data_IF_064102518692
#
_entry.id   IF_064102518692
#
_cell.length_a   1.000
_cell.length_b   1.000
_cell.length_c   1.000
_cell.angle_alpha   90.00
_cell.angle_beta   90.00
_cell.angle_gamma   90.00
#
_symmetry.space_group_name_H-M   'P 1'
#
loop_
_entity.id
_entity.type
_entity.pdbx_description
1 polymer ?
#
# COMPACT_ATOMS: atom_id res chain seq x y z
N UNK A 1 -29.55 9.34 33.86
CA UNK A 1 -29.12 10.31 33.00
C UNK A 1 -28.02 9.67 32.36
N UNK A 2 -27.87 8.78 31.51
CA UNK A 2 -26.80 8.11 30.85
C UNK A 2 -25.61 9.49 30.49
N UNK A 3 -24.42 9.29 31.33
CA UNK A 3 -23.20 9.79 30.64
C UNK A 3 -22.82 9.31 29.38
N UNK A 4 -23.24 10.17 28.26
CA UNK A 4 -23.17 9.57 27.01
C UNK A 4 -21.65 8.89 27.26
N UNK A 5 -21.02 7.52 26.75
CA UNK A 5 -19.70 6.80 26.96
C UNK A 5 -19.20 7.31 25.56
N UNK A 6 -18.42 8.31 25.15
CA UNK A 6 -17.67 8.63 24.17
C UNK A 6 -16.82 7.97 23.86
N UNK A 7 -17.06 6.68 23.00
CA UNK A 7 -16.64 5.68 22.27
C UNK A 7 -15.81 6.31 21.09
N UNK A 8 -14.52 6.60 21.09
CA UNK A 8 -13.94 6.96 20.17
C UNK A 8 -13.59 6.13 18.39
N UNK A 9 -13.96 6.99 17.56
CA UNK A 9 -14.52 6.49 16.37
C UNK A 9 -13.10 5.68 15.87
N UNK A 10 -12.86 5.32 15.16
CA UNK A 10 -11.64 4.52 13.82
C UNK A 10 -11.69 5.75 12.80
N UNK A 11 -10.99 6.09 12.94
CA UNK A 11 -10.80 7.58 11.85
C UNK A 11 -9.96 7.50 10.70
N UNK A 12 -9.15 6.44 10.58
CA UNK A 12 -7.89 6.25 10.24
C UNK A 12 -7.43 4.72 10.01
N UNK A 13 -6.93 4.41 8.90
CA UNK A 13 -6.33 2.92 7.83
C UNK A 13 -4.71 3.84 7.71
N UNK A 14 -3.58 3.23 7.89
CA UNK A 14 -2.78 3.62 7.13
C UNK A 14 -2.10 3.13 6.64
N UNK A 15 -1.32 3.18 5.39
CA UNK A 15 -0.83 1.71 4.50
C UNK A 15 0.62 2.29 4.50
N UNK A 16 1.89 1.34 4.16
CA UNK A 16 2.91 1.44 3.79
C UNK A 16 3.11 0.85 2.20
N UNK A 17 3.08 1.61 1.76
CA UNK A 17 2.90 1.72 0.00
C UNK A 17 4.51 1.56 -0.64
N UNK A 18 4.76 0.62 -1.42
CA UNK A 18 5.99 0.79 -2.16
C UNK A 18 5.93 1.67 -3.40
N UNK A 19 4.71 1.53 -4.37
CA UNK A 19 4.23 2.53 -4.88
C UNK A 19 2.80 3.67 -4.90
N UNK A 20 3.26 4.59 -4.13
CA UNK A 20 2.38 5.72 -3.32
C UNK A 20 1.33 6.50 -4.86
N UNK A 21 2.32 6.55 -6.17
CA UNK A 21 0.94 7.39 -7.31
C UNK A 21 0.27 5.77 -7.48
N UNK A 22 0.55 4.65 -7.67
CA UNK A 22 -0.77 3.50 -8.47
C UNK A 22 -1.36 3.47 -7.37
N UNK A 23 -1.31 3.21 -5.72
CA UNK A 23 -2.03 2.66 -5.04
C UNK A 23 -3.05 3.76 -4.41
N UNK A 24 -2.50 4.93 -4.35
CA UNK A 24 -3.24 6.05 -4.87
C UNK A 24 -4.33 6.31 -6.06
N UNK A 25 -4.29 6.18 -6.81
CA UNK A 25 -4.75 6.50 -8.71
C UNK A 25 -5.53 4.82 -7.93
N UNK A 26 -5.32 3.80 -7.73
CA UNK A 26 -5.82 2.79 -7.54
C UNK A 26 -7.80 2.55 -6.13
N UNK A 27 -6.93 3.48 -5.52
CA UNK A 27 -8.22 3.79 -4.52
C UNK A 27 -9.16 5.05 -5.33
N UNK A 28 -8.19 5.89 -5.61
CA UNK A 28 -9.47 7.39 -5.97
C UNK A 28 -10.03 6.69 -7.29
N UNK A 29 -8.92 6.19 -8.26
CA UNK A 29 -9.82 6.21 -9.89
C UNK A 29 -10.47 4.94 -10.31
N UNK A 30 -10.09 3.64 -8.84
CA UNK A 30 -11.27 2.63 -9.15
C UNK A 30 -11.74 2.12 -8.05
N UNK A 31 -12.00 2.89 -7.05
CA UNK A 31 -12.89 2.55 -5.92
C UNK A 31 -13.77 4.37 -6.19
N UNK A 32 -13.29 5.40 -6.06
CA UNK A 32 -13.54 6.42 -5.79
C UNK A 32 -13.73 7.18 -4.96
N UNK A 33 -12.61 7.29 -4.30
CA UNK A 33 -12.25 7.91 -3.02
C UNK A 33 -11.90 9.64 -3.46
N UNK A 34 -12.05 10.19 -2.38
CA UNK A 34 -11.49 11.60 -2.72
C UNK A 34 -10.07 12.22 -2.58
N UNK A 35 -9.50 12.96 -3.13
CA UNK A 35 -8.34 13.30 -2.84
C UNK A 35 -8.57 14.32 -1.40
N UNK A 36 -7.29 13.95 -0.55
CA UNK A 36 -8.08 15.02 0.76
C UNK A 36 -6.19 15.70 1.19
N UNK A 37 -5.22 15.35 0.67
CA UNK A 37 -3.96 16.26 0.45
C UNK A 37 -2.53 15.34 0.68
N UNK A 38 -1.54 15.71 0.81
CA UNK A 38 -0.29 15.05 1.08
C UNK A 38 0.95 15.92 1.41
N UNK A 39 1.93 15.34 1.99
CA UNK A 39 3.31 16.00 2.44
C UNK A 39 4.70 15.11 2.02
N UNK A 40 5.51 16.05 1.19
CA UNK A 40 6.58 15.07 0.40
C UNK A 40 7.63 14.81 1.52
N UNK A 41 7.46 15.59 2.20
CA UNK A 41 8.58 15.34 3.90
C UNK A 41 8.52 15.17 5.05
N UNK A 42 7.06 14.59 4.63
CA UNK A 42 6.21 13.74 6.17
C UNK A 42 7.46 12.69 6.48
N UNK A 43 7.39 12.36 7.97
CA UNK A 43 8.30 11.56 8.57
C UNK A 43 10.10 11.99 8.86
N UNK A 44 10.49 12.79 7.84
CA UNK A 44 12.01 13.53 7.31
C UNK A 44 12.13 14.11 8.50
N UNK A 45 11.69 14.49 9.50
CA UNK A 45 11.81 15.27 10.92
C UNK A 45 12.38 14.81 12.32
N UNK A 46 13.54 14.56 13.17
CA UNK A 46 13.75 14.16 13.98
C UNK A 46 12.52 13.65 14.90
N UNK A 47 11.26 14.95 15.60
CA UNK A 47 10.48 14.58 16.35
C UNK A 47 9.12 13.19 15.57
N UNK A 48 9.28 13.53 14.23
CA UNK A 48 8.25 12.94 13.60
C UNK A 48 8.74 10.95 13.90
N UNK A 49 9.99 10.75 13.40
CA UNK A 49 10.68 9.34 13.77
C UNK A 49 10.33 8.69 14.91
N UNK A 50 10.72 9.52 16.29
CA UNK A 50 10.28 9.64 17.55
C UNK A 50 8.78 8.96 17.72
N UNK A 51 7.66 9.68 17.16
CA UNK A 51 6.51 9.29 17.36
C UNK A 51 6.09 7.93 16.85
N UNK A 52 7.32 7.58 15.06
CA UNK A 52 6.26 6.34 14.99
C UNK A 52 7.31 5.13 15.17
N UNK A 53 8.14 5.63 16.25
CA UNK A 53 8.95 4.68 16.81
C UNK A 53 10.43 3.95 15.77
N UNK A 54 10.27 4.72 14.78
CA UNK A 54 11.10 4.11 13.64
C UNK A 54 12.57 5.18 13.44
N UNK A 55 13.64 4.69 13.87
CA UNK A 55 14.54 5.19 13.91
C UNK A 55 15.10 5.78 12.37
N UNK A 56 15.32 7.19 12.07
CA UNK A 56 15.87 7.46 11.43
C UNK A 56 15.13 7.63 9.99
N UNK A 57 13.76 7.32 9.93
CA UNK A 57 12.54 7.19 9.23
C UNK A 57 12.57 8.43 8.10
N UNK A 58 12.09 8.76 7.16
CA UNK A 58 12.14 9.45 6.11
C UNK A 58 10.97 8.65 5.10
N UNK A 59 9.74 9.71 5.16
CA UNK A 59 8.84 9.24 4.01
C UNK A 59 8.20 10.55 3.24
N UNK A 60 7.12 9.95 2.56
CA UNK A 60 5.94 11.02 2.31
C UNK A 60 4.79 10.21 1.93
N UNK A 61 3.91 11.06 1.95
CA UNK A 61 2.49 10.37 2.90
C UNK A 61 1.18 11.57 2.04
N UNK A 62 0.00 10.50 1.73
CA UNK A 62 -0.96 11.19 0.98
C UNK A 62 -2.02 10.93 1.53
N UNK A 63 -3.11 11.77 1.39
CA UNK A 63 -4.23 11.04 2.33
C UNK A 63 -5.61 11.13 1.21
N UNK A 64 -6.59 10.29 1.56
CA UNK A 64 -7.71 10.12 0.64
C UNK A 64 -9.38 10.20 1.60
N UNK A 65 -9.58 10.54 1.45
CA UNK A 65 -11.39 10.69 2.36
C UNK A 65 -12.66 9.57 1.07
N UNK A 66 -13.41 9.49 1.75
CA UNK A 66 -14.21 8.58 1.56
C UNK A 66 -15.68 9.22 1.77
N UNK A 67 -16.98 8.48 1.83
CA UNK A 67 -18.72 9.07 2.62
C UNK A 67 -18.60 9.22 3.76
N UNK A 68 -17.41 8.63 4.08
CA UNK A 68 -17.44 8.41 6.13
C UNK A 68 -17.65 10.28 6.12
N UNK A 69 -18.07 10.36 7.33
CA UNK A 69 -18.03 12.26 7.82
C UNK A 69 -16.64 12.22 8.64
N UNK A 70 -15.92 11.41 8.93
CA UNK A 70 -14.41 11.63 9.10
C UNK A 70 -13.79 10.16 9.72
N UNK A 71 -13.30 9.71 8.03
CA UNK A 71 -12.13 8.82 8.21
C UNK A 71 -11.42 9.28 6.65
N UNK A 72 -9.80 9.13 7.38
CA UNK A 72 -8.85 8.72 5.69
C UNK A 72 -8.26 7.86 5.57
N UNK A 73 -7.77 7.53 4.49
CA UNK A 73 -7.25 6.59 4.33
C UNK A 73 -5.62 7.01 3.97
N UNK A 74 -4.50 6.93 5.23
CA UNK A 74 -3.30 7.98 4.66
C UNK A 74 -1.87 6.21 3.95
N UNK A 75 -1.94 6.91 3.23
CA UNK A 75 -0.61 6.20 2.58
C UNK A 75 1.02 6.84 2.87
N UNK A 76 1.68 5.71 3.63
CA UNK A 76 2.95 6.71 3.36
C UNK A 76 3.88 5.42 2.22
N UNK A 77 4.95 6.38 1.58
CA UNK A 77 6.33 5.81 0.66
C UNK A 77 7.14 5.84 1.50
N UNK A 78 8.78 4.84 2.66
CA UNK A 78 9.21 5.41 2.95
C UNK A 78 10.55 5.33 1.70
N UNK A 79 11.33 5.86 2.36
CA UNK A 79 12.61 6.12 1.44
C UNK A 79 13.96 5.56 3.07
N UNK A 80 13.83 5.76 3.64
CA UNK A 80 14.26 5.37 5.01
C UNK A 80 13.67 4.49 6.25
N UNK A 81 13.79 3.45 6.86
CA UNK A 81 14.08 2.86 5.99
C UNK A 81 13.30 2.57 4.87
N UNK A 82 14.57 1.58 4.30
CA UNK A 82 13.26 0.84 2.92
C UNK A 82 12.49 -0.20 3.51
N UNK A 83 11.08 -0.13 2.91
CA UNK A 83 10.00 -1.17 3.15
C UNK A 83 10.16 -1.75 2.49
N UNK A 84 10.14 -3.29 3.43
CA UNK A 84 10.42 -4.65 3.18
C UNK A 84 9.40 -4.87 2.73
N UNK A 85 9.13 -5.84 1.13
CA UNK A 85 8.17 -6.26 0.18
C UNK A 85 7.53 -7.24 1.26
N UNK A 86 6.05 -7.07 0.96
CA UNK A 86 4.41 -7.92 1.85
C UNK A 86 5.19 -9.63 1.15
N UNK A 87 5.63 -10.84 1.70
CA UNK A 87 5.47 -11.96 1.53
C UNK A 87 4.45 -12.12 -0.16
N UNK A 88 5.33 -12.69 -1.02
CA UNK A 88 4.46 -12.92 -1.94
C UNK A 88 3.20 -13.83 -1.54
N UNK A 89 3.19 -15.06 -1.05
CA UNK A 89 2.32 -15.93 -0.52
C UNK A 89 1.90 -15.26 1.26
N UNK A 90 1.84 -14.13 1.40
CA UNK A 90 1.03 -13.64 2.29
C UNK A 90 -0.65 -13.92 2.52
N UNK A 91 -1.19 -14.34 3.00
CA UNK A 91 -2.54 -14.95 3.04
C UNK A 91 -3.72 -13.93 4.24
N UNK A 92 -4.77 -13.83 4.40
CA UNK A 92 -5.44 -13.33 5.38
C UNK A 92 -5.34 -13.67 6.51
N UNK A 93 -5.44 -15.25 6.68
CA UNK A 93 -4.72 -15.39 7.95
C UNK A 93 -3.35 -15.72 8.72
N UNK A 94 -2.28 -14.61 8.18
CA UNK A 94 -1.23 -14.83 8.36
C UNK A 94 -1.09 -13.37 9.14
N UNK A 95 -0.55 -12.94 10.49
CA UNK A 95 -0.67 -12.18 11.81
C UNK A 95 -0.46 -10.93 11.42
N UNK A 96 -1.37 -9.90 11.35
CA UNK A 96 -1.14 -8.44 10.89
C UNK A 96 -2.61 -8.51 11.18
N UNK A 97 -2.48 -6.48 10.36
CA UNK A 97 -4.03 -5.63 9.96
C UNK A 97 -4.07 -6.86 8.30
N UNK A 98 -4.66 -7.62 7.92
CA UNK A 98 -4.68 -8.26 6.22
C UNK A 98 -5.60 -7.53 5.54
N UNK A 99 -6.91 -7.08 5.88
CA UNK A 99 -7.69 -6.78 4.69
C UNK A 99 -8.49 -5.55 5.13
N UNK A 100 -8.75 -5.02 4.35
CA UNK A 100 -10.38 -4.08 4.04
C UNK A 100 -11.25 -4.05 3.66
N UNK A 101 -12.75 -3.18 4.15
CA UNK A 101 -13.90 -3.81 3.51
C UNK A 101 -14.05 -2.11 2.99
N UNK A 102 -14.88 -1.96 1.97
CA UNK A 102 -15.01 -0.82 1.15
C UNK A 102 -16.63 -1.19 0.64
N UNK A 103 -17.35 -0.19 1.31
CA UNK A 103 -18.90 -0.15 0.52
C UNK A 103 -18.62 1.00 -0.68
N UNK A 104 -19.00 0.57 -2.11
CA UNK A 104 -19.16 1.03 -2.79
C UNK A 104 -20.73 1.41 -3.83
N UNK A 105 -20.99 2.13 -4.30
CA UNK A 105 -22.22 3.05 -4.70
C UNK A 105 -22.66 1.74 -5.96
N UNK A 106 -21.46 1.43 -6.79
CA UNK A 106 -21.72 1.07 -7.77
C UNK A 106 -21.24 -0.20 -7.82
N UNK A 107 -21.14 -1.21 -8.12
CA UNK A 107 -21.02 -2.17 -7.83
C UNK A 107 -19.72 -2.82 -8.79
N UNK A 108 -20.53 -3.07 -10.18
CA UNK A 108 -20.01 -3.58 -11.26
C UNK A 108 -19.27 -2.67 -12.11
N UNK A 109 -19.41 -0.92 -11.73
CA UNK A 109 -19.04 -0.06 -12.48
C UNK A 109 -17.46 0.09 -11.48
N UNK A 110 -17.76 -0.28 -10.23
CA UNK A 110 -16.14 -0.23 -9.34
C UNK A 110 -14.96 -1.53 -9.78
N UNK A 111 -15.84 -2.84 -9.89
CA UNK A 111 -14.81 -3.74 -10.40
C UNK A 111 -14.46 -3.70 -11.92
N UNK A 112 -15.45 -2.70 -12.59
CA UNK A 112 -14.63 -2.60 -14.09
C UNK A 112 -13.72 -1.60 -14.23
N UNK A 113 -13.58 -0.78 -13.10
CA UNK A 113 -12.65 0.40 -13.21
C UNK A 113 -11.56 -0.04 -12.56
N UNK A 114 -11.33 -1.09 -11.41
CA UNK A 114 -10.50 -1.94 -10.94
C UNK A 114 -9.59 -3.19 -12.18
N UNK A 115 -10.48 -3.45 -12.74
CA UNK A 115 -10.19 -4.34 -13.78
C UNK A 115 -9.35 -3.45 -14.95
N UNK A 116 -9.56 -2.31 -14.99
CA UNK A 116 -8.75 -1.45 -15.83
C UNK A 116 -7.47 -0.75 -15.29
N UNK A 117 -7.31 -1.11 -14.34
CA UNK A 117 -6.14 -0.41 -13.24
C UNK A 117 -5.03 -2.23 -12.95
N UNK A 118 -5.73 -3.18 -13.80
CA UNK A 118 -4.75 -4.71 -13.54
C UNK A 118 -5.53 -5.36 -12.13
N UNK A 119 -6.38 -5.36 -11.44
CA UNK A 119 -6.75 -5.46 -10.15
C UNK A 119 -8.05 -6.75 -10.60
N UNK A 120 -8.07 -7.69 -10.64
CA UNK A 120 -9.45 -9.01 -10.62
C UNK A 120 -9.94 -9.23 -9.67
N UNK A 121 -10.89 -9.67 -9.37
CA UNK A 121 -11.69 -10.55 -8.06
C UNK A 121 -10.74 -12.37 -8.03
N UNK A 122 -10.45 -12.16 -6.70
CA UNK A 122 -9.78 -13.54 -6.75
C UNK A 122 -10.58 -14.47 -6.66
N UNK A 123 -11.76 -14.74 -6.55
CA UNK A 123 -13.19 -15.31 -6.89
C UNK A 123 -14.40 -15.15 -6.89
N UNK A 124 -15.30 -15.89 -8.04
CA UNK A 124 -16.50 -14.82 -8.14
C UNK A 124 -16.90 -14.22 -7.44
N UNK A 125 -17.60 -12.78 -7.70
CA UNK A 125 -18.15 -12.54 -6.58
C UNK A 125 -19.29 -13.35 -5.87
N UNK A 126 -19.77 -13.48 -4.12
CA UNK A 126 -20.93 -13.92 -3.70
C UNK A 126 -21.92 -13.23 -3.54
N UNK A 127 -23.18 -13.84 -3.17
CA UNK A 127 -23.95 -13.05 -2.84
C UNK A 127 -25.08 -12.51 -3.89
N UNK A 128 -26.65 -12.00 -3.64
CA UNK A 128 -27.64 -11.68 -4.38
C UNK A 128 -27.16 -10.82 -4.67
N UNK A 129 -27.66 -9.80 -5.72
CA UNK A 129 -27.96 -8.99 -6.01
C UNK A 129 -28.16 -8.12 -5.28
N UNK A 130 -27.85 -6.72 -4.69
CA UNK A 130 -27.67 -5.69 -3.86
C UNK A 130 -27.26 -6.02 -2.64
N UNK A 131 -26.57 -7.16 -2.60
CA UNK A 131 -25.34 -7.66 -1.49
C UNK A 131 -24.40 -8.69 -1.68
N UNK A 132 -23.86 -8.42 -3.10
CA UNK A 132 -22.73 -8.55 -3.54
C UNK A 132 -21.59 -8.42 -2.88
N UNK A 133 -20.71 -9.31 -2.53
CA UNK A 133 -19.37 -9.22 -2.58
C UNK A 133 -18.07 -9.64 -3.15
N UNK A 134 -16.67 -9.17 -3.29
CA UNK A 134 -15.78 -9.22 -4.18
C UNK A 134 -14.47 -9.19 -3.07
N UNK A 135 -13.61 -10.06 -3.46
CA UNK A 135 -12.66 -9.70 -2.64
C UNK A 135 -10.87 -9.15 -4.00
N UNK A 136 -10.40 -8.34 -3.76
CA UNK A 136 -9.43 -8.16 -4.49
C UNK A 136 -7.68 -7.72 -4.19
N UNK A 137 -6.74 -7.34 -4.64
CA UNK A 137 -5.70 -7.16 -4.06
C UNK A 137 -5.51 -5.73 -4.63
N UNK A 138 -5.01 -4.96 -3.90
CA UNK A 138 -4.22 -3.56 -4.43
C UNK A 138 -2.81 -3.48 -4.74
N UNK A 139 -2.55 -2.63 -5.52
CA UNK A 139 -1.23 -2.92 -6.33
C UNK A 139 -0.18 -3.09 -5.11
N UNK A 140 -0.32 -2.95 -3.70
CA UNK A 140 0.30 -3.34 -2.63
C UNK A 140 0.47 -4.53 -1.89
N UNK A 141 -0.48 -5.53 -2.77
CA UNK A 141 -1.19 -6.71 -2.24
C UNK A 141 -2.01 -6.65 -0.52
N UNK A 142 -2.50 -5.41 -0.67
CA UNK A 142 -3.71 -5.77 0.59
C UNK A 142 -4.92 -6.40 0.24
N UNK A 143 -5.23 -6.90 0.72
CA UNK A 143 -6.59 -7.67 0.53
C UNK A 143 -7.89 -6.51 0.63
N UNK A 144 -8.50 -6.41 -0.23
CA UNK A 144 -9.56 -5.06 -0.08
C UNK A 144 -10.95 -5.93 -0.87
N UNK A 145 -12.10 -6.32 0.12
CA UNK A 145 -13.68 -6.59 -0.19
C UNK A 145 -14.26 -5.44 -0.30
N UNK A 146 -14.55 -5.38 -1.61
CA UNK A 146 -15.55 -4.63 -2.04
C UNK A 146 -17.21 -4.96 -1.31
N UNK A 147 -17.94 -4.33 -1.00
CA UNK A 147 -19.33 -4.86 -0.74
C UNK A 147 -20.32 -3.76 -1.68
N UNK A 148 -21.25 -4.64 -2.21
CA UNK A 148 -22.52 -4.13 -2.70
C UNK A 148 -23.97 -3.57 -1.94
N UNK A 149 -23.62 -3.81 -0.36
CA UNK A 149 -24.22 -3.45 0.71
C UNK A 149 -23.69 -2.77 1.45
N UNK A 150 -24.20 -2.12 2.64
CA UNK A 150 -23.32 -0.97 3.26
C UNK A 150 -23.59 -2.07 5.08
N UNK A 151 -22.94 -2.74 5.39
CA UNK A 151 -22.90 -3.67 6.94
C UNK A 151 -23.35 -2.86 7.70
N UNK A 152 -22.94 -1.44 7.61
CA UNK A 152 -23.16 -0.61 8.89
C UNK A 152 -24.89 -0.02 8.42
N UNK A 153 -25.95 -0.10 7.27
CA UNK A 153 -26.83 0.15 7.06
C UNK A 153 -26.72 1.94 6.00
N UNK A 154 -27.12 2.19 5.39
CA UNK A 154 -27.72 3.25 4.56
C UNK A 154 -27.65 4.35 5.47
N UNK A 155 -26.43 4.96 5.23
CA UNK A 155 -25.85 6.22 5.41
C UNK A 155 -25.85 7.34 4.25
N UNK A 156 -26.81 8.21 4.24
CA UNK A 156 -26.45 9.52 3.87
C UNK A 156 -25.06 10.02 3.78
N UNK A 157 -24.59 9.83 2.43
CA UNK A 157 -22.67 10.44 2.80
C UNK A 157 -23.50 12.09 2.84
N UNK A 158 -21.64 12.80 3.42
CA UNK A 158 -22.27 14.15 3.29
C UNK A 158 -20.95 14.26 2.44
N UNK A 159 -20.29 13.64 1.44
CA UNK A 159 -19.77 13.59 0.59
C UNK A 159 -20.43 13.11 -0.72
N UNK A 160 -20.09 14.05 -1.69
CA UNK A 160 -20.25 13.03 -3.27
C UNK A 160 -18.86 12.54 -3.57
N UNK A 161 -19.08 11.40 -2.91
CA UNK A 161 -18.27 10.05 -2.89
C UNK A 161 -18.37 9.03 -3.41
N UNK A 162 -18.04 7.93 -3.97
CA UNK A 162 -18.46 6.83 -4.50
C UNK A 162 -17.93 5.77 -4.05
N UNK A 163 -17.63 5.60 -2.90
CA UNK A 163 -17.06 4.50 -1.48
C UNK A 163 -16.95 5.47 -0.37
N UNK A 164 -17.19 3.90 0.65
CA UNK A 164 -17.15 4.62 2.27
C UNK A 164 -16.23 3.43 2.66
N UNK A 165 -15.07 3.72 3.46
CA UNK A 165 -14.37 2.54 4.14
C UNK A 165 -15.56 2.01 5.38
N UNK A 166 -15.62 0.64 5.19
CA UNK A 166 -16.70 -0.07 6.17
C UNK A 166 -15.98 -0.95 7.49
N UNK A 167 -14.91 -1.49 7.02
CA UNK A 167 -13.69 -2.15 8.19
C UNK A 167 -12.68 -2.45 7.93
N UNK A 168 -12.38 -2.68 8.89
CA UNK A 168 -10.44 -3.60 8.66
C UNK A 168 -10.38 -4.67 9.47
N UNK A 169 -9.50 -5.51 9.51
CA UNK A 169 -9.66 -6.98 9.47
C UNK A 169 -8.18 -7.24 10.53
N UNK A 170 -8.28 -7.56 11.77
CA UNK A 170 -6.68 -7.73 11.95
C UNK A 170 -6.77 -9.26 12.36
N UNK A 171 -5.72 -10.26 11.77
CA UNK A 171 -5.64 -11.44 12.61
C UNK A 171 -4.63 -11.69 12.76
N UNK A 172 -4.98 -12.51 14.18
CA UNK A 172 -4.33 -12.62 15.61
C UNK A 172 -3.27 -13.57 16.21
N UNK A 173 -2.66 -14.01 16.71
CA UNK A 173 -2.16 -15.42 17.14
C UNK A 173 -3.20 -15.80 18.45
N UNK A 174 -3.39 -14.88 18.99
CA UNK A 174 -4.32 -14.85 19.84
C UNK A 174 -5.52 -14.15 20.12
N UNK A 175 -6.76 -14.66 20.13
CA UNK A 175 -8.32 -13.95 20.35
C UNK A 175 -8.49 -12.99 21.65
N UNK A 176 -8.14 -13.68 22.73
CA UNK A 176 -9.05 -13.07 23.49
C UNK A 176 -7.58 -12.16 24.33
N UNK A 177 -6.74 -11.99 24.06
CA UNK A 177 -5.53 -10.66 24.37
C UNK A 177 -6.01 -9.93 23.36
N UNK A 178 -6.24 -9.83 21.90
CA UNK A 178 -6.43 -8.52 20.78
C UNK A 178 -7.81 -7.98 21.55
N UNK A 179 -8.97 -9.17 21.61
CA UNK A 179 -10.24 -8.39 22.05
C UNK A 179 -10.11 -7.56 22.78
N UNK A 180 -9.64 -8.01 24.17
CA UNK A 180 -9.17 -7.32 25.81
C UNK A 180 -8.21 -6.17 25.38
N UNK A 181 -7.30 -5.98 24.72
CA UNK A 181 -6.39 -4.94 23.93
C UNK A 181 -7.47 -3.73 23.13
N UNK A 182 -8.24 -4.05 22.56
CA UNK A 182 -9.25 -3.31 21.65
C UNK A 182 -10.50 -2.63 22.01
N UNK A 183 -10.62 -3.32 23.28
CA UNK A 183 -11.69 -3.22 24.22
C UNK A 183 -11.50 -2.16 25.20
N UNK A 184 -10.04 -1.90 25.77
CA UNK A 184 -9.05 -1.18 26.47
C UNK A 184 -9.28 -0.22 26.10
N UNK A 185 -9.09 0.13 24.87
CA UNK A 185 -8.96 1.68 23.78
C UNK A 185 -10.28 1.93 23.85
N UNK A 186 -11.07 0.78 22.77
CA UNK A 186 -13.02 1.51 22.79
C UNK A 186 -13.58 2.08 23.66
N UNK A 187 -13.33 1.24 25.12
CA UNK A 187 -14.04 1.48 25.86
C UNK A 187 -15.44 0.86 26.18
N UNK A 188 -15.99 0.09 24.98
CA UNK A 188 -16.71 -1.24 25.11
C UNK A 188 -15.91 -2.04 24.47
N UNK A 189 -16.75 -3.30 24.63
CA UNK A 189 -16.67 -4.69 24.18
C UNK A 189 -16.97 -5.18 22.61
N UNK A 190 -16.93 -5.92 21.88
CA UNK A 190 -17.21 -6.39 20.69
C UNK A 190 -18.92 -6.63 20.36
N UNK A 191 -19.33 -6.06 19.81
CA UNK A 191 -20.91 -6.32 19.27
C UNK A 191 -20.84 -8.01 18.77
N UNK A 192 -22.56 -8.04 18.77
CA UNK A 192 -23.48 -9.30 18.50
C UNK A 192 -23.09 -9.66 17.11
N UNK A 193 -23.46 -8.28 16.48
CA UNK A 193 -23.08 -8.31 14.54
C UNK A 193 -21.93 -9.42 14.07
N UNK A 194 -22.22 -10.12 13.17
CA UNK A 194 -21.35 -10.78 12.71
C UNK A 194 -20.98 -9.52 11.29
N UNK A 195 -19.61 -9.26 11.01
CA UNK A 195 -19.58 -8.64 9.87
C UNK A 195 -18.79 -9.96 8.55
N UNK A 196 -18.69 -10.63 8.46
CA UNK A 196 -18.56 -12.23 7.95
C UNK A 196 -18.94 -13.68 8.33
N UNK A 197 -19.63 -14.25 7.55
CA UNK A 197 -20.11 -15.79 7.91
C UNK A 197 -18.89 -16.65 7.30
N UNK A 198 -18.35 -17.95 7.50
CA UNK A 198 -17.49 -18.95 7.11
C UNK A 198 -17.47 -18.73 5.70
N UNK A 199 -18.57 -18.95 4.42
CA UNK A 199 -19.19 -18.64 3.30
C UNK A 199 -17.45 -17.60 2.69
N UNK A 200 -17.61 -16.37 3.53
CA UNK A 200 -16.92 -15.35 2.70
C UNK A 200 -15.28 -15.54 3.16
N UNK A 201 -15.32 -16.58 3.84
CA UNK A 201 -13.67 -16.98 3.79
C UNK A 201 -13.50 -17.26 2.26
N UNK A 202 -14.04 -18.05 1.57
CA UNK A 202 -14.25 -18.65 0.21
C UNK A 202 -13.44 -16.93 -1.19
N UNK A 203 -13.66 -16.48 -0.82
CA UNK A 203 -13.69 -15.00 -1.27
C UNK A 203 -12.14 -14.65 -1.47
N UNK A 204 -11.58 -14.71 -0.10
CA UNK A 204 -9.97 -14.52 -0.28
C UNK A 204 -9.31 -15.55 -0.21
N UNK A 205 -9.41 -16.37 -0.45
CA UNK A 205 -8.61 -17.94 -0.98
C UNK A 205 -8.55 -18.72 0.19
N UNK A 206 -9.75 -18.66 1.52
CA UNK A 206 -9.55 -19.59 2.13
C UNK A 206 -10.99 -20.43 2.59
N UNK A 207 -11.82 -20.93 1.84
CA UNK A 207 -12.72 -21.64 1.82
C UNK A 207 -12.76 -22.91 2.79
N UNK A 208 -13.52 -23.03 3.42
CA UNK A 208 -13.52 -23.98 5.01
C UNK A 208 -12.48 -23.51 6.21
N UNK A 209 -12.07 -22.09 6.12
CA UNK A 209 -11.33 -21.33 7.52
C UNK A 209 -12.53 -21.84 8.70
N UNK A 210 -11.49 -22.15 9.57
CA UNK A 210 -12.52 -22.35 10.77
C UNK A 210 -11.99 -20.78 11.34
N UNK A 211 -11.93 -20.29 12.29
CA UNK A 211 -11.52 -19.20 13.05
C UNK A 211 -12.62 -18.75 13.86
N UNK A 212 -12.12 -18.03 15.13
CA UNK A 212 -13.20 -17.38 16.31
C UNK A 212 -12.75 -15.55 15.31
N UNK A 213 -14.45 -14.89 15.87
CA UNK A 213 -14.32 -13.70 15.06
C UNK A 213 -14.90 -12.91 16.22
N UNK A 214 -14.27 -11.38 16.21
CA UNK A 214 -15.26 -10.67 16.85
C UNK A 214 -14.88 -8.90 16.44
N UNK A 215 -16.34 -8.34 16.20
CA UNK A 215 -16.46 -7.00 15.83
C UNK A 215 -16.66 -6.34 16.72
N UNK A 216 -15.95 -5.20 16.44
CA UNK A 216 -16.21 -3.68 17.20
C UNK A 216 -16.87 -2.60 16.12
N UNK A 217 -17.71 -2.09 16.77
CA UNK A 217 -18.33 -0.80 16.01
C UNK A 217 -17.59 0.44 16.32
N UNK A 218 -16.91 1.06 15.94
CA UNK A 218 -15.65 2.25 15.95
C UNK A 218 -16.06 3.41 15.35
N UNK A 219 -17.40 3.90 15.35
CA UNK A 219 -18.12 4.69 14.53
C UNK A 219 -18.73 4.43 12.83
N UNK A 220 -18.05 4.62 11.86
CA UNK A 220 -19.10 4.05 10.60
C UNK A 220 -17.74 3.39 10.04
N UNK A 221 -16.47 2.85 10.84
CA UNK A 221 -16.05 1.37 10.42
C UNK A 221 -15.57 0.62 11.51
N UNK A 222 -16.17 -0.73 11.43
CA UNK A 222 -15.92 -1.88 11.86
C UNK A 222 -14.23 -2.39 12.41
N UNK A 223 -14.44 -2.67 13.20
CA UNK A 223 -12.51 -3.64 13.36
C UNK A 223 -13.26 -4.74 13.85
N UNK A 224 -12.57 -5.97 12.80
CA UNK A 224 -12.99 -6.94 12.98
C UNK A 224 -11.47 -7.68 13.49
N UNK A 225 -11.62 -8.96 14.68
CA UNK A 225 -10.55 -9.43 15.04
C UNK A 225 -10.93 -11.07 14.50
N UNK A 226 -9.70 -11.39 13.72
CA UNK A 226 -9.99 -13.25 13.26
C UNK A 226 -8.65 -13.70 14.11
N UNK A 227 -8.71 -14.90 14.39
CA UNK A 227 -8.04 -15.63 15.47
C UNK A 227 -8.32 -17.20 13.88
N UNK A 228 -7.52 -17.06 13.30
CA UNK A 228 -7.55 -18.62 12.44
C UNK A 228 -7.00 -20.06 13.17
N UNK A 229 -7.79 -20.60 13.22
CA UNK A 229 -7.26 -21.83 13.69
C UNK A 229 -7.41 -22.90 13.21
N UNK A 230 -7.48 -23.05 11.19
CA UNK A 230 -7.38 -23.55 10.12
C UNK A 230 -7.35 -22.78 9.13
N UNK A 231 -6.67 -22.96 8.07
CA UNK A 231 -5.35 -22.52 8.40
C UNK A 231 -4.51 -21.98 9.87
N UNK A 232 -3.35 -22.25 10.31
CA UNK A 232 -2.32 -21.29 11.24
C UNK A 232 -2.21 -19.95 9.91
N UNK A 233 -2.31 -19.28 10.61
CA UNK A 233 -1.70 -17.71 9.95
C UNK A 233 0.17 -18.06 10.14
N UNK A 234 1.25 -17.69 9.50
CA UNK A 234 2.26 -17.28 9.65
C UNK A 234 2.15 -16.05 10.95
N UNK A 235 3.43 -15.49 11.36
CA UNK A 235 3.91 -14.86 11.87
C UNK A 235 4.53 -13.41 11.22
N UNK A 236 4.49 -12.12 11.58
CA UNK A 236 5.17 -11.43 10.92
C UNK A 236 6.85 -11.71 10.54
N UNK A 237 7.21 -11.65 9.64
CA UNK A 237 8.55 -11.67 9.27
C UNK A 237 9.63 -11.67 10.50
N UNK A 238 11.01 -12.07 10.12
CA UNK A 238 11.89 -11.65 11.41
C UNK A 238 12.43 -10.07 11.18
N UNK A 239 12.26 -9.19 12.46
CA UNK A 239 12.34 -8.03 11.90
C UNK A 239 11.43 -7.24 11.10
N UNK A 240 10.53 -7.49 11.07
CA UNK A 240 8.76 -6.56 10.98
C UNK A 240 8.91 -5.54 11.36
N UNK A 241 8.99 -4.45 10.97
CA UNK A 241 8.82 -2.98 11.05
C UNK A 241 7.04 -2.44 10.41
N UNK A 242 6.86 -1.43 11.37
CA UNK A 242 5.41 -1.13 11.30
C UNK A 242 5.40 -0.26 9.44
N UNK A 243 7.10 0.60 8.82
CA UNK A 243 7.04 1.06 7.78
C UNK A 243 6.99 -0.02 6.33
N UNK A 244 7.28 -1.57 7.12
CA UNK A 244 7.05 -2.66 5.98
C UNK A 244 5.93 -3.04 5.23
N UNK A 245 6.12 -3.16 3.99
CA UNK A 245 4.69 -3.02 3.06
C UNK A 245 3.19 -3.51 3.65
N UNK A 246 2.36 -2.91 3.78
CA UNK A 246 1.00 -4.03 4.34
C UNK A 246 -0.14 -2.64 4.85
N UNK A 247 -0.81 -3.08 5.66
CA UNK A 247 -1.29 -1.90 6.64
C UNK A 247 -0.42 -2.07 7.68
N UNK A 248 -0.12 -0.26 7.91
CA UNK A 248 0.62 0.04 9.09
C UNK A 248 0.40 -0.18 10.14
N UNK A 249 -1.06 0.46 10.48
CA UNK A 249 -1.73 0.77 11.88
C UNK A 249 -2.87 1.25 11.36
N UNK A 250 -3.70 1.14 12.56
CA UNK A 250 -4.98 1.77 12.54
C UNK A 250 -5.00 3.25 13.32
N UNK A 251 -6.14 3.74 13.74
CA UNK A 251 -5.88 4.92 14.40
C UNK A 251 -7.81 5.44 14.95
N UNK A 252 -7.57 4.94 16.47
CA UNK A 252 -8.79 5.65 16.67
C UNK A 252 -8.62 7.80 16.99
N UNK A 253 -9.80 8.11 16.89
CA UNK A 253 -9.68 9.55 16.79
C UNK A 253 -10.53 9.93 18.22
N UNK A 254 -9.74 11.51 17.95
CA UNK A 254 -10.82 12.14 19.15
C UNK A 254 -11.28 13.89 18.76
N UNK A 255 -12.44 14.49 19.23
CA UNK A 255 -12.52 15.68 18.61
C UNK A 255 -11.89 16.54 19.67
N UNK A 256 -11.02 16.56 20.81
CA UNK A 256 -10.50 16.84 21.89
C UNK A 256 -9.53 16.10 22.64
N UNK A 257 -8.36 17.36 23.20
CA UNK A 257 -7.24 16.58 24.06
C UNK A 257 -7.75 16.15 25.31
N UNK A 258 -8.87 15.86 25.61
CA UNK A 258 -9.22 15.50 26.87
C UNK A 258 -9.99 13.87 26.45
N UNK A 259 -10.11 13.90 25.61
CA UNK A 259 -10.52 12.02 24.85
C UNK A 259 -9.51 11.91 24.51
N UNK A 260 -8.95 12.40 24.06
CA UNK A 260 -7.14 12.07 23.61
C UNK A 260 -6.59 11.07 24.49
N UNK A 261 -7.05 12.06 25.63
CA UNK A 261 -6.04 11.36 26.65
C UNK A 261 -6.65 10.26 27.75
N UNK A 262 -7.91 10.53 28.07
CA UNK A 262 -8.71 9.57 28.30
C UNK A 262 -8.70 8.03 27.54
N UNK A 263 -8.73 7.80 26.15
CA UNK A 263 -7.79 7.26 25.44
C UNK A 263 -6.35 6.54 25.53
N UNK A 264 -5.54 7.35 25.60
CA UNK A 264 -3.85 6.97 26.05
C UNK A 264 -3.81 6.00 27.49
N UNK A 265 -4.95 7.11 28.72
CA UNK A 265 -4.98 6.53 29.62
C UNK A 265 -5.37 4.98 30.09
N UNK A 266 -6.31 4.22 29.26
CA UNK A 266 -6.89 3.30 29.21
C UNK A 266 -6.07 2.26 28.65
N UNK A 267 -5.10 2.58 27.44
CA UNK A 267 -4.42 1.84 26.59
C UNK A 267 -3.28 1.71 27.77
N UNK A 268 -2.46 2.54 28.29
CA UNK A 268 -1.03 1.94 29.29
C UNK A 268 -1.90 1.51 30.32
N UNK A 269 -2.86 1.69 30.83
CA UNK A 269 -3.44 1.34 32.27
C UNK A 269 -3.82 -0.74 31.74
N UNK A 270 -4.36 -0.72 30.13
CA UNK A 270 -3.77 -2.06 30.01
C UNK A 270 -2.72 -2.74 30.34
N UNK A 271 -1.36 -1.91 29.84
CA UNK A 271 -0.24 -1.93 29.50
C UNK A 271 0.38 -1.77 27.99
N UNK A 272 -0.67 -1.19 27.15
CA UNK A 272 0.37 -0.75 25.99
C UNK A 272 1.18 0.19 26.43
N UNK A 273 2.30 0.05 25.52
CA UNK A 273 3.60 0.45 25.48
C UNK A 273 3.84 2.29 24.41
N UNK A 274 3.82 3.10 24.49
CA UNK A 274 3.61 3.74 23.54
C UNK A 274 5.37 3.95 22.94
N UNK A 275 5.03 4.18 21.94
CA UNK A 275 6.42 4.42 20.68
C UNK A 275 7.26 5.43 21.35
N UNK A 276 6.82 6.76 21.98
CA UNK A 276 6.81 7.79 22.31
C UNK A 276 6.07 8.39 23.25
N UNK A 277 6.01 8.90 24.55
CA UNK A 277 4.96 10.45 24.91
C UNK A 277 3.94 11.38 24.13
N UNK A 278 2.95 11.08 24.18
CA UNK A 278 1.59 11.49 23.36
C UNK A 278 2.60 13.40 22.96
N UNK A 279 2.65 13.71 21.63
CA UNK A 279 2.89 14.80 21.53
C UNK A 279 1.54 15.57 20.74
N UNK A 280 1.44 16.64 21.24
CA UNK A 280 0.69 17.20 20.76
C UNK A 280 0.90 18.63 20.25
N UNK A 281 0.13 19.41 19.34
CA UNK A 281 0.35 21.08 18.77
C UNK A 281 -1.11 21.92 18.77
N UNK A 282 -1.30 22.97 18.55
CA UNK A 282 -2.54 23.40 18.80
C UNK A 282 -3.64 22.70 17.66
N UNK A 283 -4.50 22.27 18.23
CA UNK A 283 -5.39 21.86 17.53
C UNK A 283 -5.55 20.64 17.17
N UNK A 284 -3.92 19.63 17.23
CA UNK A 284 -4.08 18.16 16.73
C UNK A 284 -3.27 17.63 17.97
N UNK A 285 -3.05 16.58 17.82
CA UNK A 285 -1.99 15.59 18.70
C UNK A 285 -2.51 13.97 18.40
N UNK A 286 -1.16 13.38 18.45
CA UNK A 286 -1.44 11.65 18.33
C UNK A 286 -0.12 11.29 19.73
N UNK A 287 0.03 9.75 19.39
CA UNK A 287 0.37 8.79 20.15
C UNK A 287 -0.02 7.26 19.61
N UNK A 288 0.91 6.76 19.51
CA UNK A 288 1.39 5.55 18.67
C UNK A 288 1.08 4.27 20.60
N UNK A 289 0.37 3.33 20.41
CA UNK A 289 0.50 2.94 21.25
C UNK A 289 0.84 1.35 20.89
N UNK A 290 1.62 0.38 21.41
CA UNK A 290 1.24 -0.77 20.98
C UNK A 290 1.06 -1.86 22.00
N UNK A 291 0.39 -3.44 21.98
CA UNK A 291 -0.21 -3.94 22.65
C UNK A 291 0.89 -5.11 22.97
N UNK A 292 1.35 -6.32 23.96
CA UNK A 292 2.24 -7.31 24.13
C UNK A 292 1.81 -8.24 23.08
N UNK A 293 1.61 -8.35 22.08
CA UNK A 293 1.51 -8.96 20.73
C UNK A 293 1.79 -8.60 19.74
N UNK A 294 2.70 -7.08 19.85
CA UNK A 294 3.05 -5.90 18.68
C UNK A 294 2.40 -5.30 17.87
N UNK A 295 0.91 -5.46 17.85
CA UNK A 295 -0.01 -4.67 16.99
C UNK A 295 0.13 -3.37 17.36
N UNK A 296 -0.20 -2.35 16.56
CA UNK A 296 0.17 -0.64 16.77
C UNK A 296 -1.15 -0.07 16.68
N UNK A 297 -1.39 0.56 17.17
CA UNK A 297 -2.55 1.21 17.36
C UNK A 297 -2.29 2.78 17.37
N UNK A 298 -2.52 3.47 16.66
CA UNK A 298 -2.53 5.08 16.95
C UNK A 298 -4.02 5.78 17.22
N UNK A 299 -3.12 6.81 18.63
CA UNK A 299 -4.52 7.48 18.89
C UNK A 299 -4.11 8.54 18.82
N UNK A 300 -4.89 9.80 17.67
CA UNK A 300 -5.05 10.87 17.59
C UNK A 300 -6.32 12.34 17.66
N UNK A 301 -5.93 13.04 17.86
CA UNK A 301 -7.25 14.35 18.18
C UNK A 301 -6.72 15.36 17.22
N UNK A 302 -8.05 15.89 16.40
CA UNK A 302 -8.36 17.13 15.52
C UNK A 302 -9.60 17.61 16.38
N UNK A 303 -9.24 19.11 16.56
CA UNK A 303 -9.90 19.89 17.21
C UNK A 303 -10.52 21.25 16.32
N UNK A 304 -10.31 21.36 15.26
CA UNK A 304 -10.55 22.10 14.91
C UNK A 304 -10.76 22.06 12.59
N UNK A 305 -11.62 22.38 12.16
CA UNK A 305 -11.26 22.49 10.80
C UNK A 305 -9.79 22.85 10.35
N UNK A 306 -9.59 23.59 10.94
CA UNK A 306 -7.83 23.78 10.09
C UNK A 306 -7.10 22.65 10.48
N UNK A 307 -7.25 21.63 11.10
CA UNK A 307 -6.37 21.02 11.25
C UNK A 307 -7.03 19.79 10.74
N UNK A 308 -8.06 19.81 10.63
CA UNK A 308 -8.69 18.43 9.42
C UNK A 308 -8.26 18.62 7.94
N UNK A 309 -8.46 19.96 7.56
CA UNK A 309 -7.53 20.28 6.10
C UNK A 309 -6.23 20.24 6.20
N UNK A 310 -5.28 20.11 7.12
CA UNK A 310 -3.71 19.93 7.45
C UNK A 310 -3.72 18.81 6.79
N UNK A 311 -3.84 18.09 7.82
CA UNK A 311 -3.95 16.25 7.72
C UNK A 311 -4.75 15.57 7.28
N UNK A 312 -5.20 15.77 6.46
CA UNK A 312 -6.16 14.89 5.26
C UNK A 312 -7.23 14.53 5.84
N UNK A 313 -8.04 14.98 6.35
CA UNK A 313 -9.60 14.81 6.32
C UNK A 313 -10.63 15.20 6.11
N UNK A 314 -10.08 16.84 4.99
CA UNK A 314 -11.10 17.13 4.49
C UNK A 314 -10.86 17.01 3.08
N UNK A 315 -11.73 17.07 1.66
CA UNK A 315 -10.95 16.63 0.24
C UNK A 315 -10.22 18.17 -0.02
N UNK A 316 -9.59 17.58 -0.73
CA UNK A 316 -8.19 18.82 -1.22
C UNK A 316 -8.06 18.55 -2.78
N UNK A 317 -8.23 18.99 -4.00
CA UNK A 317 -8.27 19.05 -4.79
C UNK A 317 -6.78 18.43 -5.54
N UNK A 318 -6.51 17.65 -6.82
CA UNK A 318 -5.28 17.31 -7.05
C UNK A 318 -4.41 17.93 -7.06
N UNK A 319 -4.40 19.08 -7.73
CA UNK A 319 -3.60 20.16 -8.40
C UNK A 319 -3.33 20.88 -7.44
N UNK A 320 -4.10 20.97 -6.23
CA UNK A 320 -3.38 22.09 -5.16
C UNK A 320 -2.65 21.15 -4.01
N UNK A 321 -2.31 19.32 -4.23
CA UNK A 321 -1.40 18.95 -3.82
C UNK A 321 0.08 18.76 -4.40
N UNK A 322 1.68 18.55 -3.96
CA UNK A 322 2.63 17.98 -4.09
C UNK A 322 2.43 16.98 -4.96
N UNK A 323 3.27 17.21 -6.03
CA UNK A 323 3.37 15.54 -6.97
C UNK A 323 4.39 14.70 -5.71
N UNK A 324 4.15 13.70 -5.80
CA UNK A 324 5.05 12.35 -5.46
C UNK A 324 6.35 12.72 -5.65
N UNK A 325 6.79 12.38 -6.84
CA UNK A 325 7.88 11.99 -7.78
C UNK A 325 7.62 13.59 -9.32
N UNK A 326 8.62 14.34 -9.31
CA UNK A 326 8.67 15.34 -9.89
C UNK A 326 9.42 15.34 -11.15
N UNK A 327 9.87 14.07 -11.34
CA UNK A 327 10.27 14.00 -12.65
C UNK A 327 10.10 12.52 -13.50
N UNK A 328 9.62 12.29 -14.74
CA UNK A 328 9.27 11.34 -15.35
C UNK A 328 10.17 11.28 -16.61
N UNK A 329 10.98 10.05 -17.04
CA UNK A 329 11.51 9.51 -18.63
C UNK A 329 10.45 8.65 -18.94
N UNK A 330 10.60 8.31 -20.59
CA UNK A 330 9.57 7.75 -21.15
C UNK A 330 10.53 7.67 -22.21
N UNK A 331 11.21 6.33 -22.61
CA UNK A 331 11.50 5.60 -24.27
C UNK A 331 10.49 4.55 -24.22
N UNK A 332 9.94 4.76 -25.56
CA UNK A 332 9.34 3.60 -26.44
C UNK A 332 10.02 3.06 -27.84
N UNK A 333 9.62 2.08 -27.75
CA UNK A 333 10.45 1.19 -29.17
C UNK A 333 9.89 -0.10 -29.68
N UNK A 334 10.46 -0.02 -30.67
CA UNK A 334 9.21 -1.67 -31.64
C UNK A 334 10.52 -2.44 -31.60
N UNK A 335 10.35 -3.53 -31.10
CA UNK A 335 11.55 -4.74 -32.00
C UNK A 335 10.85 -5.55 -32.50
N UNK A 336 11.95 -5.99 -33.94
CA UNK A 336 11.36 -6.90 -34.77
C UNK A 336 11.43 -8.31 -34.09
N UNK A 337 10.73 -8.57 -33.34
CA UNK A 337 10.71 -10.07 -31.87
C UNK A 337 9.40 -10.70 -32.05
N UNK A 338 8.94 -11.41 -31.54
CA UNK A 338 7.91 -11.80 -31.23
C UNK A 338 7.78 -11.49 -29.51
N UNK A 339 7.05 -11.05 -28.75
CA UNK A 339 6.89 -11.11 -27.46
C UNK A 339 7.42 -11.98 -26.56
N UNK A 340 7.09 -12.88 -26.19
CA UNK A 340 7.63 -13.90 -25.89
C UNK A 340 9.23 -14.05 -25.96
N UNK A 341 10.14 -13.53 -26.96
CA UNK A 341 11.21 -13.72 -26.45
C UNK A 341 11.73 -12.48 -26.22
N UNK A 342 11.11 -10.96 -26.42
CA UNK A 342 11.27 -9.78 -25.93
C UNK A 342 11.11 -10.07 -23.92
N UNK A 343 9.81 -10.86 -24.12
CA UNK A 343 10.02 -11.06 -22.46
C UNK A 343 11.10 -11.49 -21.75
N UNK A 344 11.61 -12.98 -22.55
CA UNK A 344 12.96 -13.97 -22.32
C UNK A 344 13.79 -12.94 -21.50
N UNK A 345 14.12 -12.14 -22.65
CA UNK A 345 15.31 -11.24 -22.78
C UNK A 345 15.34 -10.12 -21.51
N UNK A 346 14.17 -9.52 -20.92
CA UNK A 346 14.06 -8.83 -20.09
C UNK A 346 13.81 -9.23 -18.94
N UNK A 347 13.30 -10.63 -18.86
CA UNK A 347 13.00 -11.11 -17.59
C UNK A 347 14.46 -11.98 -16.62
N UNK A 348 15.25 -12.02 -17.60
CA UNK A 348 16.52 -12.86 -17.59
C UNK A 348 17.81 -11.59 -17.00
N UNK A 349 17.01 -11.69 -15.69
CA UNK A 349 18.32 -10.37 -14.82
C UNK A 349 19.52 -10.15 -15.19
N UNK A 350 20.74 -11.49 -15.08
CA UNK A 350 22.00 -11.44 -15.14
C UNK A 350 22.10 -11.18 -16.58
N UNK A 351 21.41 -11.32 -17.52
CA UNK A 351 22.08 -11.21 -18.81
C UNK A 351 22.00 -9.62 -19.08
N UNK A 352 21.01 -8.79 -18.16
CA UNK A 352 21.47 -7.80 -18.62
C UNK A 352 22.39 -6.18 -19.13
N UNK A 353 23.27 -7.34 -18.56
CA UNK A 353 24.18 -6.42 -18.78
C UNK A 353 25.22 -6.78 -20.36
N UNK A 354 24.06 -7.69 -20.93
CA UNK A 354 24.70 -7.27 -22.56
C UNK A 354 23.91 -6.08 -22.95
N UNK A 355 22.94 -5.71 -22.60
CA UNK A 355 23.09 -4.45 -23.68
C UNK A 355 22.11 -3.17 -22.38
N UNK A 356 22.37 -3.70 -21.32
CA UNK A 356 22.02 -2.39 -20.37
C UNK A 356 22.64 -1.09 -20.36
N UNK A 357 23.99 -1.37 -20.32
CA UNK A 357 25.35 -0.45 -20.47
C UNK A 357 26.18 -0.69 -18.96
N UNK A 358 25.59 -1.59 -17.99
CA UNK A 358 26.17 -2.14 -17.10
C UNK A 358 27.00 -2.85 -17.57
N UNK A 359 28.61 -2.98 -16.95
CA UNK A 359 29.38 -3.76 -16.72
C UNK A 359 29.13 -5.78 -16.33
N UNK A 360 28.75 -5.12 -15.23
CA UNK A 360 27.84 -6.77 -14.29
C UNK A 360 26.97 -6.34 -13.71
N UNK A 361 25.66 -7.84 -13.98
CA UNK A 361 24.59 -7.65 -13.50
C UNK A 361 24.90 -8.62 -12.62
N UNK A 362 24.00 -9.19 -11.40
CA UNK A 362 24.23 -9.86 -10.50
C UNK A 362 22.64 -9.82 -9.58
N UNK A 363 22.27 -11.15 -9.68
CA UNK A 363 21.14 -11.27 -8.08
C UNK A 363 22.10 -11.29 -7.09
N UNK A 364 21.59 -10.70 -6.15
CA UNK A 364 21.99 -10.71 -4.79
C UNK A 364 21.09 -11.68 -3.96
N UNK A 365 19.89 -11.49 -4.28
CA UNK A 365 18.79 -11.70 -3.35
C UNK A 365 17.95 -12.68 -4.74
N UNK A 366 17.70 -13.82 -3.94
CA UNK A 366 16.29 -13.82 -5.31
C UNK A 366 14.76 -13.73 -5.13
N UNK A 367 14.43 -13.71 -6.05
CA UNK A 367 12.55 -12.88 -5.71
C UNK A 367 11.61 -14.89 -5.03
N UNK A 368 10.48 -14.56 -5.31
CA UNK A 368 9.49 -15.02 -5.24
C UNK A 368 8.70 -15.83 -6.86
N UNK A 369 8.03 -16.60 -6.56
CA UNK A 369 8.42 -18.05 -6.75
C UNK A 369 9.59 -18.39 -7.15
N UNK A 370 10.02 -17.87 -8.22
CA UNK A 370 11.43 -17.98 -9.29
C UNK A 370 12.54 -17.24 -8.63
N UNK A 371 13.80 -17.52 -9.17
CA UNK A 371 14.81 -16.62 -8.59
C UNK A 371 15.11 -15.11 -9.21
N UNK A 372 14.30 -14.89 -10.25
CA UNK A 372 14.21 -13.38 -11.22
C UNK A 372 12.74 -12.55 -10.59
N UNK A 373 12.51 -13.72 -9.64
CA UNK A 373 10.80 -12.76 -9.21
C UNK A 373 10.76 -11.97 -8.50
N UNK A 374 9.37 -11.84 -8.09
CA UNK A 374 9.30 -10.20 -7.19
C UNK A 374 10.10 -10.84 -5.73
N UNK A 375 10.78 -9.19 -5.60
CA UNK A 375 11.46 -9.69 -4.37
C UNK A 375 12.86 -9.48 -4.69
N UNK A 376 13.07 -10.06 -6.01
CA UNK A 376 14.51 -10.44 -6.56
C UNK A 376 15.51 -9.11 -6.27
N UNK A 377 16.61 -8.78 -5.76
CA UNK A 377 17.31 -7.97 -5.56
C UNK A 377 18.91 -7.97 -6.39
N UNK A 378 19.14 -6.77 -7.57
CA UNK A 378 20.28 -7.32 -8.44
C UNK A 378 21.15 -5.97 -8.18
N UNK A 379 22.62 -6.33 -8.20
CA UNK A 379 23.61 -5.53 -7.93
C UNK A 379 23.85 -5.18 -9.23
N UNK A 380 24.06 -3.88 -9.63
CA UNK A 380 24.53 -3.76 -11.24
C UNK A 380 25.67 -2.50 -11.37
N UNK A 381 26.74 -2.70 -11.47
CA UNK A 381 27.97 -1.48 -11.15
C UNK A 381 28.23 -1.21 -13.18
N UNK A 382 29.06 -0.16 -13.08
CA UNK A 382 28.73 0.92 -14.11
C UNK A 382 30.09 1.59 -13.82
N UNK A 383 30.10 2.59 -14.72
CA UNK A 383 31.35 3.78 -15.06
C UNK A 383 30.92 4.27 -13.30
N UNK A 384 29.80 4.76 -13.14
CA UNK A 384 29.62 6.08 -12.73
C UNK A 384 29.41 5.44 -10.69
N UNK A 385 29.92 4.32 -10.72
CA UNK A 385 29.34 3.35 -9.44
C UNK A 385 28.17 2.24 -9.26
N UNK A 386 28.20 1.81 -8.48
CA UNK A 386 26.94 0.67 -7.93
C UNK A 386 25.47 1.10 -8.05
N UNK A 387 24.37 0.16 -8.24
CA UNK A 387 23.36 0.72 -8.31
C UNK A 387 22.91 -0.64 -7.73
N UNK A 388 21.62 -0.48 -6.27
CA UNK A 388 20.66 -1.87 -6.24
C UNK A 388 19.07 -1.62 -6.11
N UNK A 389 19.20 -2.29 -7.35
CA UNK A 389 17.41 -2.41 -7.60
C UNK A 389 16.79 -3.91 -6.75
N UNK A 390 15.23 -3.46 -6.46
CA UNK A 390 14.53 -4.92 -6.31
C UNK A 390 13.39 -4.44 -7.12
N UNK A 391 13.16 -5.82 -7.87
CA UNK A 391 11.95 -6.31 -8.60
C UNK A 391 10.79 -6.02 -7.87
N UNK A 392 9.37 -5.66 -7.99
CA UNK A 392 8.58 -5.29 -6.87
C UNK A 392 7.13 -5.56 -7.63
N UNK A 393 7.03 -6.32 -9.03
CA UNK A 393 6.27 -6.78 -9.31
C UNK A 393 6.60 -7.04 -10.93
N UNK A 394 6.12 -8.59 -11.45
CA UNK A 394 5.93 -9.12 -12.55
C UNK A 394 4.79 -9.39 -13.13
N UNK A 395 4.28 -8.98 -14.37
CA UNK A 395 2.91 -9.25 -14.96
C UNK A 395 3.42 -10.39 -15.74
N UNK A 396 3.54 -10.95 -16.43
CA UNK A 396 4.12 -12.30 -17.19
C UNK A 396 4.14 -11.26 -19.00
N UNK A 397 4.99 -11.18 -19.99
CA UNK A 397 4.24 -10.75 -21.11
C UNK A 397 3.76 -9.78 -20.87
N UNK A 398 3.83 -9.27 -20.00
CA UNK A 398 2.84 -7.65 -20.09
C UNK A 398 4.11 -6.50 -19.51
N UNK A 399 4.15 -6.93 -18.01
CA UNK A 399 5.36 -5.57 -17.43
C UNK A 399 5.84 -6.44 -16.28
N UNK A 400 7.37 -5.30 -16.11
CA UNK A 400 8.24 -5.56 -15.08
C UNK A 400 8.55 -4.28 -14.48
N UNK A 401 8.47 -4.26 -13.22
CA UNK A 401 8.36 -3.27 -12.21
C UNK A 401 9.86 -3.31 -11.47
N UNK A 402 10.28 -2.47 -10.92
CA UNK A 402 11.27 -2.51 -10.20
C UNK A 402 11.24 -1.04 -9.34
N UNK A 403 12.17 -1.01 -8.36
CA UNK A 403 12.80 0.36 -7.64
C UNK A 403 14.40 0.18 -7.47
N UNK A 404 15.01 1.34 -7.19
CA UNK A 404 16.33 1.60 -6.69
C UNK A 404 16.30 1.64 -5.11
N UNK A 405 17.10 0.42 -4.86
CA UNK A 405 16.87 0.87 -3.28
C UNK A 405 18.70 1.42 -2.84
N UNK A 406 19.39 1.15 -3.54
CA UNK A 406 20.93 2.02 -3.28
C UNK A 406 21.35 2.48 -4.38
N UNK A 407 22.70 3.03 -3.77
CA UNK A 407 23.44 3.66 -5.08
C UNK A 407 23.09 4.68 -5.78
N UNK A 408 21.58 5.33 -6.20
CA UNK A 408 21.53 6.11 -6.63
C UNK A 408 21.44 8.07 -6.24
N UNK A 409 21.38 8.57 -7.02
CA UNK A 409 21.34 10.19 -6.57
C UNK A 409 19.86 10.60 -6.34
N UNK A 410 18.84 9.63 -6.49
CA UNK A 410 17.26 10.20 -6.42
C UNK A 410 17.14 9.64 -5.11
N UNK A 411 15.61 10.12 -4.84
CA UNK A 411 14.62 8.96 -3.87
C UNK A 411 13.86 8.58 -4.67
N UNK A 412 13.33 7.48 -4.15
CA UNK A 412 12.13 6.82 -5.16
C UNK A 412 12.08 6.59 -6.15
N UNK A 413 12.91 6.49 -6.71
CA UNK A 413 13.46 5.64 -8.09
C UNK A 413 12.56 4.30 -8.60
N UNK A 414 11.86 4.73 -9.67
CA UNK A 414 11.02 3.47 -10.13
C UNK A 414 11.20 3.63 -11.43
N UNK A 415 11.01 2.01 -11.95
CA UNK A 415 10.67 1.81 -13.84
C UNK A 415 9.99 0.96 -13.66
N UNK A 416 9.43 0.90 -14.86
CA UNK A 416 8.58 -0.22 -15.02
C UNK A 416 8.58 0.25 -16.63
N UNK A 417 8.58 -1.26 -16.79
CA UNK A 417 9.02 -2.00 -18.36
C UNK A 417 7.42 -2.30 -18.92
N UNK A 418 6.88 -2.37 -19.86
CA UNK A 418 5.80 -2.60 -20.57
C UNK A 418 5.32 -2.91 -22.04
N UNK A 419 4.99 -3.87 -21.97
CA UNK A 419 5.26 -4.78 -23.33
C UNK A 419 3.68 -5.10 -24.22
N UNK A 420 3.69 -5.12 -25.37
CA UNK A 420 2.57 -5.00 -26.25
C UNK A 420 2.94 -5.43 -28.04
N UNK A 421 2.19 -6.25 -27.96
CA UNK A 421 2.46 -7.50 -29.47
C UNK A 421 1.52 -5.80 -30.29
N UNK A 422 2.17 -5.93 -31.53
CA UNK A 422 2.19 -4.97 -33.00
C UNK A 422 2.38 -6.46 -33.78
N UNK A 423 1.50 -6.92 -34.23
CA UNK A 423 1.98 -7.90 -35.91
C UNK A 423 2.96 -8.45 -35.16
N UNK A 424 3.98 -9.01 -36.08
CA UNK A 424 5.28 -9.49 -35.94
C UNK A 424 6.31 -8.92 -34.82
N UNK A 425 5.94 -7.56 -34.73
CA UNK A 425 6.75 -6.51 -33.32
C UNK A 425 6.25 -6.77 -32.00
N UNK A 426 6.98 -6.47 -31.15
CA UNK A 426 6.90 -5.87 -29.65
C UNK A 426 7.21 -4.38 -29.43
N UNK A 427 5.89 -3.83 -29.39
CA UNK A 427 6.21 -2.83 -28.44
C UNK A 427 6.80 -2.71 -26.91
N UNK A 428 8.29 -2.06 -27.00
CA UNK A 428 8.28 -1.79 -25.46
C UNK A 428 8.38 -0.34 -25.27
N UNK A 429 7.91 -0.49 -23.96
CA UNK A 429 7.83 1.31 -23.35
C UNK A 429 8.10 1.19 -21.76
N UNK A 430 9.41 1.91 -21.87
CA UNK A 430 10.67 1.95 -20.31
C UNK A 430 10.14 3.35 -19.90
N UNK A 431 9.07 3.16 -18.53
CA UNK A 431 8.96 4.66 -17.56
C UNK A 431 9.99 4.50 -16.80
N UNK A 432 10.42 5.90 -16.01
CA UNK A 432 11.26 5.95 -15.00
C UNK A 432 10.60 6.94 -14.13
N UNK A 433 10.68 6.96 -12.44
CA UNK A 433 9.65 8.33 -12.22
C UNK A 433 10.89 8.16 -11.41
N UNK A 434 10.99 9.30 -10.57
CA UNK A 434 11.85 9.41 -9.37
C UNK A 434 11.65 11.18 -8.75
N UNK A 435 12.31 11.25 -7.99
CA UNK A 435 12.46 12.71 -6.88
C UNK A 435 14.08 12.68 -7.05
N UNK A 436 14.90 14.07 -6.94
CA UNK A 436 15.96 14.42 -6.75
C UNK A 436 16.48 14.76 -5.61
N UNK A 437 17.07 14.42 -4.96
CA UNK A 437 17.43 15.12 -3.51
C UNK A 437 17.41 15.95 -3.69
N UNK A 438 18.12 17.08 -3.80
CA UNK A 438 17.99 18.21 -3.96
C UNK A 438 17.00 19.18 -5.10
N UNK A 439 16.59 20.57 -4.71
CA UNK A 439 15.55 21.31 -5.31
C UNK A 439 16.29 21.24 -7.12
N UNK A 440 15.52 21.26 -8.06
CA UNK A 440 16.40 21.37 -9.66
C UNK A 440 17.31 20.87 -9.75
N UNK A 441 18.19 19.93 -9.10
CA UNK A 441 19.00 18.93 -9.58
C UNK A 441 17.86 17.80 -10.38
N UNK A 442 16.86 17.63 -9.91
CA UNK A 442 15.90 16.48 -10.29
C UNK A 442 15.73 16.86 -12.34
N UNK A 443 15.79 17.92 -12.54
CA UNK A 443 15.24 18.22 -14.07
C UNK A 443 16.39 18.39 -14.81
N UNK A 444 17.64 18.95 -14.16
CA UNK A 444 19.19 18.35 -15.01
C UNK A 444 19.17 16.91 -14.98
N UNK A 445 18.75 16.18 -13.99
CA UNK A 445 19.08 14.43 -14.33
C UNK A 445 18.25 13.93 -15.19
N UNK A 446 17.28 14.86 -15.56
CA UNK A 446 15.90 14.12 -16.59
C UNK A 446 16.64 14.61 -17.94
N UNK A 447 16.82 15.23 -17.98
CA UNK A 447 17.56 16.23 -19.09
C UNK A 447 18.79 14.56 -19.79
N UNK A 448 19.53 14.92 -18.87
CA UNK A 448 20.61 14.00 -18.98
C UNK A 448 20.34 12.30 -19.16
N UNK A 449 19.45 11.76 -18.56
CA UNK A 449 18.97 10.56 -18.44
C UNK A 449 17.85 10.09 -18.99
N UNK A 450 17.25 11.07 -19.80
CA UNK A 450 16.08 10.78 -20.87
C UNK A 450 16.93 10.56 -22.62
N UNK A 451 18.06 10.81 -23.22
CA UNK A 451 19.13 10.19 -24.26
C UNK A 451 19.66 9.05 -23.91
N UNK A 452 20.06 8.97 -22.52
CA UNK A 452 20.59 7.72 -22.20
C UNK A 452 19.80 6.45 -22.40
N UNK A 453 18.15 6.79 -21.80
CA UNK A 453 17.41 5.92 -21.61
C UNK A 453 16.93 5.50 -23.56
N UNK A 454 16.72 6.36 -23.79
CA UNK A 454 15.96 6.47 -25.20
C UNK A 454 17.52 5.13 -26.11
N UNK A 455 18.41 5.75 -25.81
CA UNK A 455 19.90 4.96 -26.42
C UNK A 455 19.63 3.71 -26.06
N UNK A 456 19.90 3.30 -24.60
CA UNK A 456 19.59 2.08 -24.04
C UNK A 456 18.56 1.04 -24.27
N UNK A 457 17.53 1.88 -25.05
CA UNK A 457 16.18 0.73 -25.49
C UNK A 457 16.81 0.38 -27.11
N UNK A 458 17.10 1.55 -27.77
CA UNK A 458 17.50 1.55 -28.81
C UNK A 458 18.22 0.85 -29.71
N UNK A 459 19.80 1.15 -29.12
CA UNK A 459 20.66 0.46 -29.51
C UNK A 459 21.36 -0.25 -28.73
N UNK A 460 20.75 -0.66 -27.51
CA UNK A 460 20.93 -2.05 -26.59
C UNK A 460 19.81 -3.12 -26.94
N UNK A 461 18.97 -3.06 -25.85
CA UNK A 461 18.21 -3.64 -26.30
C UNK A 461 17.56 -4.24 -27.36
N UNK A 462 17.18 -2.83 -28.29
CA UNK A 462 16.57 -3.68 -29.69
C UNK A 462 17.20 -4.18 -30.48
N UNK A 463 18.43 -3.86 -30.49
CA UNK A 463 19.52 -4.53 -31.55
C UNK A 463 20.18 -5.85 -31.01
N UNK A 464 20.01 -6.06 -29.43
CA UNK A 464 20.44 -7.68 -28.81
C UNK A 464 19.81 -8.50 -29.24
N UNK A 465 18.28 -7.94 -29.10
CA UNK A 465 17.07 -8.88 -29.22
C UNK A 465 17.39 -9.07 -30.70
N UNK A 466 17.10 -8.33 -31.64
CA UNK A 466 17.48 -8.48 -32.96
C UNK A 466 18.60 -9.53 -34.26
N UNK A 467 19.79 -9.36 -33.20
CA UNK A 467 20.50 -10.55 -33.35
C UNK A 467 20.33 -11.51 -32.81
N UNK A 468 19.60 -11.76 -32.09
CA UNK A 468 19.59 -12.96 -31.29
C UNK A 468 18.14 -13.91 -31.99
N UNK A 469 17.43 -12.76 -32.56
CA UNK A 469 16.16 -13.74 -33.52
C UNK A 469 16.96 -14.19 -34.88
N UNK A 470 17.53 -13.81 -35.27
CA UNK A 470 18.25 -13.74 -36.38
C UNK A 470 19.39 -15.41 -36.73
N UNK A 471 19.94 -14.74 -35.68
CA UNK A 471 21.29 -16.12 -35.12
C UNK A 471 20.32 -17.53 -34.48
N UNK A 472 18.88 -17.36 -34.99
CA UNK A 472 18.37 -18.50 -34.25
C UNK A 472 17.72 -19.25 -35.95
N UNK A 473 17.70 -17.95 -36.67
CA UNK A 473 16.88 -18.36 -38.31
C UNK A 473 17.62 -18.88 -39.07
N UNK A 474 19.21 -18.76 -38.85
CA UNK A 474 20.70 -19.40 -39.73
C UNK A 474 21.27 -20.31 -38.69
#
# INVERSE_FOLDING_TARGET
MHKNANHPPLCQIAFSVVDLRRTESWFREGLGFLPAGGSRFMMSTPLARKIQGLPGAASCCWWLVGRNPWFQIEMFQFRRPIAKLMPQDFRPCDIGYTRIGVYVADFDAALARLASLGSMPLAAPIGQPGQRRACLRNPDGVYVEVMEDDPIGKQAGERDCRAAMRSVTMSTPDFEASVAYLTAINGHGPESTALHGDEHEALWGLPGARCKRAVFRSGDVLVEVVQYLDPIGQPWPAGYRVSDQGILNIAYGARNKVNHTTMYQRASTFGARPNWRPFHVPGSGVVYVNDALGFSVELLWMGNPKANREWGFEPLPLEQRPVPDNQTLVATTRIAAPLATVWQVLNEQERMNEWIGFKTVRITRGGHPERDGVGSERTMEGSTGTVVEQIIGIEPQRAIRYRVIEGAPFNFHRGEVSLRAVGKETEVSWRISFRGKLPLVGALLRVALQPMLTKMLTTGLKSYVERIVISRCC
#
